data_IF_573601401168
#
_entry.id   IF_573601401168
#
_cell.length_a   1.000
_cell.length_b   1.000
_cell.length_c   1.000
_cell.angle_alpha   90.00
_cell.angle_beta   90.00
_cell.angle_gamma   90.00
#
_symmetry.space_group_name_H-M   'P 1'
#
loop_
_entity.id
_entity.type
_entity.pdbx_description
1 polymer ?
#
# COMPACT_ATOMS: atom_id res chain seq x y z
N UNK A 1 -1.04 10.87 22.75
CA UNK A 1 -0.94 11.53 21.63
C UNK A 1 -1.91 10.51 20.83
N UNK A 2 -3.09 10.63 19.87
CA UNK A 2 -3.81 9.83 19.43
C UNK A 2 -3.00 9.98 17.97
N UNK A 3 -2.80 8.84 17.32
CA UNK A 3 -1.61 8.59 16.44
C UNK A 3 -2.68 8.95 15.22
N UNK A 4 -3.68 8.47 15.19
CA UNK A 4 -4.86 8.45 13.85
C UNK A 4 -6.03 9.44 14.03
N UNK A 5 -6.37 10.64 13.25
CA UNK A 5 -7.51 11.44 13.57
C UNK A 5 -8.55 10.71 12.51
N UNK A 6 -9.47 10.88 12.71
CA UNK A 6 -10.56 10.27 12.53
C UNK A 6 -10.70 10.88 10.77
N UNK A 7 -11.27 9.85 9.81
CA UNK A 7 -11.33 10.74 8.63
C UNK A 7 -10.21 10.57 7.68
N UNK A 8 -9.23 11.07 7.83
CA UNK A 8 -8.09 10.83 7.10
C UNK A 8 -7.73 9.61 6.80
N UNK A 9 -6.95 9.55 5.43
CA UNK A 9 -6.56 8.14 4.68
C UNK A 9 -4.97 8.33 5.32
N UNK A 10 -4.38 7.61 5.94
CA UNK A 10 -3.26 6.93 6.42
C UNK A 10 -3.01 5.65 5.26
N UNK A 11 -1.53 5.51 4.74
CA UNK A 11 -0.42 4.75 4.11
C UNK A 11 0.00 3.91 5.25
N UNK A 12 -0.49 2.85 5.39
CA UNK A 12 -0.01 1.38 6.43
C UNK A 12 0.13 0.06 5.67
N UNK A 13 1.20 -0.44 6.42
CA UNK A 13 1.44 -1.76 6.13
C UNK A 13 0.15 -2.72 6.38
N UNK A 14 -0.78 -3.62 5.57
CA UNK A 14 -1.28 -4.60 6.19
C UNK A 14 -0.64 -6.36 6.21
N UNK A 15 -0.15 -6.96 7.17
CA UNK A 15 -0.06 -8.71 7.03
C UNK A 15 -1.12 -9.16 6.89
N UNK A 16 -1.14 -10.12 6.22
CA UNK A 16 -2.39 -11.07 6.40
C UNK A 16 -1.62 -12.16 6.76
N UNK A 17 -2.27 -13.48 6.56
CA UNK A 17 -2.01 -14.76 7.07
C UNK A 17 -0.34 -15.01 6.31
N UNK A 18 -0.43 -14.53 4.65
CA UNK A 18 0.44 -14.91 3.93
C UNK A 18 0.67 -13.90 3.03
N UNK A 19 0.98 -12.58 3.36
CA UNK A 19 0.99 -11.31 2.38
C UNK A 19 1.50 -10.08 3.51
N UNK A 20 1.86 -9.27 2.83
CA UNK A 20 1.95 -7.68 3.60
C UNK A 20 1.80 -6.88 1.93
N UNK A 21 1.08 -6.23 2.12
CA UNK A 21 0.59 -5.11 1.31
C UNK A 21 0.12 -3.52 1.47
N UNK A 22 0.81 -2.64 1.02
CA UNK A 22 0.09 -1.27 1.56
C UNK A 22 -1.15 -0.95 1.17
N UNK A 23 -1.81 -0.19 1.97
CA UNK A 23 -3.53 -0.22 2.42
C UNK A 23 -3.68 1.10 2.83
N UNK A 24 -4.17 2.03 2.09
CA UNK A 24 -5.01 3.21 2.62
C UNK A 24 -6.20 3.06 3.69
N UNK A 25 -5.80 3.65 4.80
CA UNK A 25 -6.68 3.00 5.99
C UNK A 25 -7.29 4.61 6.54
N UNK A 26 -8.37 4.28 6.77
CA UNK A 26 -9.48 5.77 7.34
C UNK A 26 -9.53 5.39 8.78
N UNK A 27 -9.34 5.89 10.01
CA UNK A 27 -10.07 5.20 11.29
C UNK A 27 -11.06 5.99 10.95
N UNK A 28 -12.47 5.31 11.51
CA UNK A 28 -14.09 5.27 11.89
C UNK A 28 -14.02 4.95 13.33
N UNK A 29 -14.91 5.76 13.89
CA UNK A 29 -15.08 5.88 15.64
C UNK A 29 -13.54 4.63 16.02
N UNK A 30 -13.89 3.44 16.33
CA UNK A 30 -13.38 2.52 17.20
C UNK A 30 -12.28 1.30 16.17
N UNK A 31 -12.66 1.38 14.72
CA UNK A 31 -12.76 0.83 13.46
C UNK A 31 -11.66 0.97 12.58
N UNK A 32 -10.84 0.05 12.23
CA UNK A 32 -10.08 0.58 10.53
C UNK A 32 -10.32 0.31 9.78
N UNK A 33 -11.01 1.33 9.03
CA UNK A 33 -11.56 0.94 7.52
C UNK A 33 -10.45 0.70 6.28
N UNK A 34 -10.61 0.22 5.19
CA UNK A 34 -9.63 -0.28 4.45
C UNK A 34 -10.57 -0.91 3.08
N UNK A 35 -9.78 -0.82 1.82
CA UNK A 35 -10.27 -1.51 0.72
C UNK A 35 -9.12 -2.58 0.30
N UNK A 36 -9.69 -3.92 0.01
CA UNK A 36 -8.49 -4.80 -1.17
C UNK A 36 -9.22 -5.06 -2.20
N UNK A 37 -8.19 -4.63 -3.12
CA UNK A 37 -8.29 -5.19 -4.59
C UNK A 37 -8.34 -6.68 -4.21
N UNK A 38 -8.66 -7.32 -5.40
CA UNK A 38 -8.67 -9.42 -5.61
C UNK A 38 -6.89 -9.49 -5.75
N UNK A 39 -6.11 -9.92 -4.96
CA UNK A 39 -5.26 -10.25 -4.57
C UNK A 39 -5.15 -11.77 -3.69
N UNK A 40 -3.81 -11.65 -3.13
CA UNK A 40 -3.47 -12.22 -2.18
C UNK A 40 -3.59 -12.18 -0.76
N UNK A 41 -3.50 -11.14 -0.52
CA UNK A 41 -4.01 -10.19 1.14
C UNK A 41 -5.95 -10.37 0.86
N UNK A 42 -6.65 -10.02 -0.45
CA UNK A 42 -8.41 -10.45 -0.27
C UNK A 42 -8.50 -11.97 0.04
N UNK A 43 -7.68 -13.03 -0.93
CA UNK A 43 -8.05 -14.29 -0.45
C UNK A 43 -7.63 -14.67 0.81
N UNK A 44 -6.27 -14.07 1.55
CA UNK A 44 -6.40 -14.55 2.93
C UNK A 44 -7.62 -13.95 4.18
N UNK A 45 -7.99 -12.63 4.36
CA UNK A 45 -8.89 -12.25 4.79
C UNK A 45 -10.00 -13.29 4.57
N UNK A 46 -10.40 -13.72 3.83
CA UNK A 46 -12.21 -14.69 3.11
C UNK A 46 -11.61 -15.90 3.69
N UNK A 47 -10.36 -16.50 4.35
CA UNK A 47 -9.94 -17.61 4.78
C UNK A 47 -9.85 -17.42 6.28
N UNK A 48 -8.76 -16.38 6.87
CA UNK A 48 -8.41 -15.91 8.23
C UNK A 48 -8.67 -14.38 8.14
N UNK A 49 -9.43 -14.06 8.70
CA UNK A 49 -10.29 -12.59 8.78
C UNK A 49 -9.80 -11.54 9.75
N UNK A 50 -7.85 -11.64 9.73
CA UNK A 50 -7.09 -11.18 11.03
C UNK A 50 -6.21 -10.76 10.63
N UNK A 51 -5.90 -9.38 10.78
CA UNK A 51 -4.95 -8.79 10.01
C UNK A 51 -3.65 -7.85 11.31
N UNK A 52 -2.84 -7.63 10.65
CA UNK A 52 -1.83 -6.62 11.35
C UNK A 52 -1.78 -5.74 10.48
N UNK A 53 -1.99 -3.97 11.19
CA UNK A 53 -1.67 -2.40 10.56
C UNK A 53 -1.01 -2.06 11.07
N UNK A 54 0.42 -2.16 10.17
CA UNK A 54 1.84 -0.96 10.66
C UNK A 54 2.03 0.06 10.44
N UNK A 55 2.15 1.20 11.27
CA UNK A 55 2.77 2.10 11.16
C UNK A 55 4.42 2.29 10.27
N UNK A 56 4.40 2.80 9.23
CA UNK A 56 6.18 2.84 8.66
C UNK A 56 6.15 4.39 8.37
N UNK A 57 7.72 4.68 8.48
CA UNK A 57 7.95 6.00 7.56
C UNK A 57 8.95 5.73 6.65
N UNK A 58 9.49 4.22 6.24
CA UNK A 58 9.86 3.81 5.26
C UNK A 58 9.32 3.88 4.12
N UNK A 59 9.51 4.35 3.26
CA UNK A 59 8.43 4.57 2.32
C UNK A 59 9.27 3.65 1.39
N UNK A 60 10.62 2.96 1.40
CA UNK A 60 11.53 2.25 0.56
C UNK A 60 10.62 1.35 0.71
N UNK A 61 9.76 0.39 2.27
CA UNK A 61 9.29 -0.58 2.07
C UNK A 61 7.76 -0.69 1.79
N UNK A 62 7.07 0.29 2.21
CA UNK A 62 5.87 0.80 1.08
C UNK A 62 5.87 0.63 -0.33
N UNK A 63 6.79 0.72 -1.24
CA UNK A 63 6.95 0.83 -2.37
C UNK A 63 7.47 -0.32 -3.11
N UNK A 64 8.08 -1.10 -2.28
CA UNK A 64 8.63 -2.71 -2.69
C UNK A 64 7.40 -3.40 -2.13
N UNK A 65 6.58 -3.44 -1.07
CA UNK A 65 6.25 -4.13 -0.93
C UNK A 65 4.55 -4.33 -1.86
N UNK A 66 4.32 -3.22 -2.53
CA UNK A 66 3.41 -1.96 -3.81
C UNK A 66 3.20 -3.02 -5.05
N UNK A 67 4.82 -3.47 -5.24
CA UNK A 67 5.51 -3.65 -6.23
C UNK A 67 5.93 -5.12 -6.23
N UNK A 68 5.46 -5.85 -5.10
CA UNK A 68 5.95 -7.68 -4.93
C UNK A 68 7.45 -7.46 -4.62
N UNK A 69 8.39 -6.44 -4.29
CA UNK A 69 9.80 -6.39 -4.74
C UNK A 69 10.15 -7.32 -3.17
N UNK A 70 11.33 -7.62 -3.07
CA UNK A 70 11.76 -8.27 -2.01
C UNK A 70 12.18 -7.28 -1.02
N UNK A 71 11.54 -7.47 0.55
CA UNK A 71 12.06 -6.37 1.41
C UNK A 71 12.34 -7.29 2.53
N UNK A 72 13.68 -6.72 3.69
CA UNK A 72 14.19 -7.75 4.69
C UNK A 72 13.30 -7.13 5.81
N UNK A 73 12.57 -7.61 6.14
CA UNK A 73 11.82 -7.89 7.41
C UNK A 73 11.82 -9.10 8.83
N UNK A 74 12.03 -8.07 9.68
CA UNK A 74 12.41 -8.68 10.85
C UNK A 74 10.66 -9.17 11.61
N UNK A 75 10.47 -10.67 11.92
CA UNK A 75 9.05 -10.75 12.27
C UNK A 75 9.12 -11.38 13.69
N UNK A 76 8.25 -11.45 14.74
CA UNK A 76 7.62 -11.92 16.17
C UNK A 76 5.87 -12.27 15.53
N UNK A 77 5.46 -12.81 16.67
CA UNK A 77 4.13 -13.40 16.77
C UNK A 77 3.72 -11.99 17.56
N UNK A 78 2.19 -12.28 16.42
CA UNK A 78 1.20 -11.32 17.38
C UNK A 78 1.03 -11.91 18.68
N UNK A 79 0.39 -11.05 19.69
CA UNK A 79 0.01 -11.22 20.77
C UNK A 79 -1.43 -11.51 21.06
N UNK A 80 -2.49 -11.41 20.13
CA UNK A 80 -3.76 -11.31 20.43
C UNK A 80 -4.69 -12.11 18.65
N UNK A 81 -3.58 -12.45 17.86
CA UNK A 81 -4.41 -12.69 17.35
C UNK A 81 -3.15 -14.08 16.35
N UNK A 82 -4.28 -14.79 15.24
CA UNK A 82 -2.45 -16.06 15.27
C UNK A 82 -2.35 -15.90 13.92
N UNK A 83 -1.25 -14.57 13.94
CA UNK A 83 -0.25 -14.10 12.82
C UNK A 83 0.66 -13.25 13.24
N UNK A 84 1.86 -13.40 12.25
CA UNK A 84 3.24 -13.01 12.56
C UNK A 84 2.85 -11.11 12.46
N UNK A 85 3.50 -10.56 13.12
CA UNK A 85 3.54 -9.08 12.99
C UNK A 85 5.26 -8.67 12.48
N UNK A 86 5.30 -7.22 12.03
CA UNK A 86 6.98 -7.04 11.83
C UNK A 86 7.19 -6.55 13.03
N UNK A 87 8.58 -6.94 13.33
CA UNK A 87 8.81 -6.52 14.56
C UNK A 87 9.38 -5.15 14.80
N UNK A 88 9.55 -4.10 15.76
CA UNK A 88 9.60 -2.46 15.79
C UNK A 88 9.33 -1.89 14.90
N UNK A 89 7.73 -2.35 14.57
CA UNK A 89 6.67 -1.31 14.25
C UNK A 89 5.58 -1.44 14.64
N UNK A 90 5.28 0.40 15.24
CA UNK A 90 3.96 1.03 15.53
C UNK A 90 2.71 -0.59 15.00
N UNK A 91 2.00 -1.18 15.74
CA UNK A 91 0.91 -2.06 15.05
C UNK A 91 -0.68 -1.77 15.91
N UNK A 92 -1.54 -2.37 15.05
CA UNK A 92 -2.73 -2.47 15.19
C UNK A 92 -3.15 -4.00 14.88
N UNK A 93 -3.34 -5.07 15.98
CA UNK A 93 -3.56 -6.36 15.93
C UNK A 93 -5.22 -6.75 16.03
N UNK A 94 -5.78 -7.14 14.97
CA UNK A 94 -7.76 -7.61 15.02
C UNK A 94 -8.38 -8.26 14.17
N UNK A 95 -9.24 -8.82 14.25
CA UNK A 95 -9.87 -9.23 13.63
C UNK A 95 -10.77 -8.47 12.68
N UNK A 96 -11.40 -8.58 11.08
CA UNK A 96 -11.36 -7.56 9.95
C UNK A 96 -12.69 -8.59 9.75
N UNK A 97 -13.46 -7.88 9.55
CA UNK A 97 -14.88 -7.48 9.25
C UNK A 97 -14.95 -6.90 7.74
N UNK A 98 -15.70 -8.29 6.52
CA UNK A 98 -15.29 -7.92 5.27
C UNK A 98 -16.67 -8.11 4.70
N UNK A 99 -16.95 -7.08 3.66
CA UNK A 99 -17.82 -7.49 2.58
C UNK A 99 -17.55 -7.40 1.32
N UNK A 100 -17.92 -8.23 0.29
CA UNK A 100 -17.70 -7.78 -1.55
C UNK A 100 -18.62 -6.52 -1.77
N UNK A 101 -17.63 -5.95 -2.74
CA UNK A 101 -18.24 -4.86 -3.41
C UNK A 101 -17.62 -4.84 -4.58
N UNK A 102 -18.32 -3.61 -5.67
CA UNK A 102 -18.10 -3.68 -6.90
C UNK A 102 -17.56 -1.93 -6.84
N UNK A 103 -16.19 -1.29 -7.29
CA UNK A 103 -15.83 -0.13 -7.48
C UNK A 103 -16.19 0.33 -9.14
N UNK A 104 -15.87 1.36 -9.80
CA UNK A 104 -15.90 1.44 -10.90
C UNK A 104 -14.98 3.00 -11.07
N UNK A 105 -13.90 3.33 -11.78
CA UNK A 105 -13.42 4.42 -11.75
C UNK A 105 -12.76 4.21 -13.46
N UNK A 106 -11.93 5.54 -13.63
CA UNK A 106 -11.46 5.19 -15.11
C UNK A 106 -10.78 4.66 -16.07
N UNK A 107 -10.36 2.97 -15.53
CA UNK A 107 -9.83 2.03 -15.57
C UNK A 107 -11.14 0.71 -15.70
N UNK A 108 -12.40 1.64 -15.09
CA UNK A 108 -13.26 0.71 -15.60
C UNK A 108 -13.67 -0.26 -13.91
N UNK A 109 -14.40 -1.15 -14.18
CA UNK A 109 -14.90 -1.93 -12.91
C UNK A 109 -13.87 -2.56 -12.32
N UNK A 110 -14.09 -2.94 -10.85
CA UNK A 110 -13.45 -3.66 -9.90
C UNK A 110 -13.89 -4.17 -8.94
N UNK A 111 -13.79 -5.47 -8.69
CA UNK A 111 -14.01 -6.12 -7.56
C UNK A 111 -13.08 -5.67 -6.11
N UNK A 112 -13.64 -5.53 -5.33
CA UNK A 112 -12.94 -5.52 -3.83
C UNK A 112 -13.61 -6.41 -2.47
N UNK A 113 -12.80 -5.90 -1.69
CA UNK A 113 -13.54 -6.01 0.14
C UNK A 113 -13.21 -4.85 0.28
N UNK A 114 -14.62 -4.82 0.79
CA UNK A 114 -14.34 -3.28 2.24
C UNK A 114 -14.35 -4.10 3.30
N UNK A 115 -13.10 -3.53 4.01
CA UNK A 115 -12.89 -4.20 5.16
C UNK A 115 -12.59 -3.23 6.29
N UNK A 116 -12.82 -3.58 7.22
CA UNK A 116 -13.13 -3.17 8.98
C UNK A 116 -11.96 -3.79 9.96
N UNK A 117 -11.49 -3.83 10.10
CA UNK A 117 -10.23 -4.05 11.68
C UNK A 117 -11.05 -3.12 12.47
N UNK A 118 -11.35 -4.47 13.81
CA UNK A 118 -11.50 -4.08 14.91
C UNK A 118 -10.74 -4.51 15.41
N UNK A 119 -9.84 -3.33 16.48
CA UNK A 119 -8.97 -3.61 17.04
C UNK A 119 -8.72 -4.58 18.55
N UNK A 120 -7.95 -5.74 18.59
CA UNK A 120 -7.85 -6.07 20.21
C UNK A 120 -6.53 -5.77 20.65
N UNK A 121 -5.71 -5.52 19.92
CA UNK A 121 -4.20 -4.50 20.44
C UNK A 121 -4.01 -3.86 19.46
N UNK A 122 -3.39 -2.47 20.30
CA UNK A 122 -2.79 -1.73 19.59
C UNK A 122 -1.40 -1.10 20.33
N UNK A 123 -0.44 -1.48 19.46
CA UNK A 123 1.07 -1.04 20.16
C UNK A 123 1.35 0.24 19.39
N UNK A 124 1.96 1.27 20.46
CA UNK A 124 2.57 2.58 19.77
C UNK A 124 4.05 2.74 20.52
N UNK A 125 4.68 2.90 20.02
CA UNK A 125 5.80 3.05 20.83
C UNK A 125 6.86 4.11 20.25
N UNK A 126 7.62 4.95 21.04
CA UNK A 126 8.38 6.00 19.97
C UNK A 126 9.29 5.73 19.15
N UNK A 127 9.03 6.05 17.74
CA UNK A 127 10.20 5.83 16.64
C UNK A 127 10.65 7.10 16.55
N UNK A 128 11.74 6.80 16.27
CA UNK A 128 12.45 8.32 15.32
C UNK A 128 12.12 8.03 14.22
N UNK A 129 10.88 9.37 14.25
CA UNK A 129 9.81 9.59 12.56
C UNK A 129 11.18 10.19 11.75
N UNK A 130 11.73 9.99 10.91
CA UNK A 130 12.49 10.86 10.23
C UNK A 130 11.86 12.22 9.43
N UNK A 131 12.42 13.28 9.35
CA UNK A 131 11.96 14.64 8.61
C UNK A 131 10.99 14.79 7.78
N UNK A 132 9.92 14.84 7.48
CA UNK A 132 9.13 14.95 6.27
C UNK A 132 10.18 14.98 4.81
N UNK A 133 9.91 13.99 4.01
CA UNK A 133 10.90 14.03 2.29
C UNK A 133 9.76 14.41 1.58
N UNK A 134 9.98 15.37 1.09
CA UNK A 134 8.75 15.45 -0.39
C UNK A 134 9.24 14.71 -1.10
N UNK A 135 10.41 14.16 -1.60
CA UNK A 135 11.25 13.53 -2.64
C UNK A 135 10.61 11.84 -2.47
N UNK A 136 10.54 11.47 -0.86
CA UNK A 136 9.38 10.19 -0.77
C UNK A 136 7.98 10.04 -1.12
N UNK A 137 7.53 11.11 -0.96
CA UNK A 137 6.18 11.30 -1.29
C UNK A 137 5.82 11.42 -2.72
N UNK A 138 7.17 11.57 -3.72
CA UNK A 138 6.73 11.48 -4.99
C UNK A 138 6.96 10.40 -5.60
N UNK A 139 8.08 9.49 -4.60
CA UNK A 139 8.85 8.18 -5.05
C UNK A 139 7.60 7.37 -4.95
N UNK A 140 6.55 7.22 -3.60
CA UNK A 140 5.23 6.59 -3.04
C UNK A 140 4.03 7.09 -4.21
N UNK A 141 3.84 8.18 -4.52
CA UNK A 141 2.87 8.35 -5.97
C UNK A 141 3.40 8.04 -7.30
N UNK A 142 4.64 8.00 -7.40
CA UNK A 142 5.15 6.97 -8.72
C UNK A 142 4.79 5.40 -8.47
N UNK A 143 5.44 4.70 -7.84
CA UNK A 143 4.31 3.43 -6.96
C UNK A 143 3.14 3.10 -7.33
N UNK A 144 2.03 4.25 -6.72
CA UNK A 144 0.40 3.90 -6.68
C UNK A 144 0.53 3.98 -8.70
N UNK A 145 1.35 5.04 -9.00
CA UNK A 145 0.73 5.40 -10.74
C UNK A 145 1.12 3.92 -11.54
N UNK A 146 2.41 3.01 -10.85
CA UNK A 146 2.95 1.98 -11.56
C UNK A 146 1.84 0.88 -11.20
N UNK A 147 1.17 1.07 -10.13
CA UNK A 147 0.34 -0.49 -10.47
C UNK A 147 -0.92 -0.10 -10.98
N UNK A 148 -1.66 1.21 -11.22
CA UNK A 148 -2.21 1.44 -12.05
C UNK A 148 -2.07 1.63 -13.34
N UNK A 149 -1.12 1.96 -13.92
CA UNK A 149 -0.62 1.73 -15.56
C UNK A 149 -0.44 -0.02 -15.67
N UNK A 150 -0.03 -0.64 -14.75
CA UNK A 150 -0.46 -2.38 -15.33
C UNK A 150 -1.78 -2.64 -15.57
N UNK A 151 -3.10 -2.21 -14.27
CA UNK A 151 -4.10 -2.52 -14.71
C UNK A 151 -4.91 -1.55 -15.99
N UNK A 152 -4.39 -0.37 -16.69
CA UNK A 152 -4.52 0.57 -17.41
C UNK A 152 -4.22 -0.63 -19.05
N UNK A 153 -2.65 -0.94 -18.68
CA UNK A 153 -2.13 -1.62 -19.99
C UNK A 153 -2.74 -3.05 -20.53
N UNK A 154 -3.24 -3.87 -18.98
CA UNK A 154 -3.78 -5.09 -19.04
C UNK A 154 -4.89 -5.20 -19.78
N UNK A 155 -6.09 -3.86 -19.26
CA UNK A 155 -7.48 -3.94 -19.99
C UNK A 155 -7.38 -2.86 -21.28
N UNK A 156 -6.33 -2.59 -22.19
CA UNK A 156 -5.86 -1.60 -23.23
C UNK A 156 -6.53 -0.65 -23.01
N UNK A 157 -6.44 0.07 -22.06
CA UNK A 157 -7.26 1.43 -22.20
C UNK A 157 -5.68 2.74 -22.84
N UNK A 158 -5.37 2.47 -23.72
CA UNK A 158 -4.12 3.25 -24.20
C UNK A 158 -4.19 4.77 -23.89
N UNK A 159 -4.61 5.32 -24.16
CA UNK A 159 -5.16 6.72 -23.96
C UNK A 159 -4.71 7.02 -22.26
N UNK A 160 -5.29 6.05 -21.32
CA UNK A 160 -5.11 6.09 -20.03
C UNK A 160 -3.75 5.55 -19.31
N UNK A 161 -3.55 5.00 -19.78
CA UNK A 161 -1.78 4.35 -19.53
C UNK A 161 -0.78 5.71 -20.30
N UNK A 162 -0.96 5.96 -21.56
CA UNK A 162 -0.24 7.36 -21.47
C UNK A 162 -0.09 8.31 -21.11
N UNK A 163 -1.25 8.27 -20.10
CA UNK A 163 -1.95 9.35 -18.71
C UNK A 163 -0.60 9.44 -18.04
N UNK A 164 -0.90 8.06 -17.42
CA UNK A 164 -0.04 7.25 -16.06
C UNK A 164 1.27 7.07 -16.43
N UNK A 165 1.70 6.75 -17.54
CA UNK A 165 3.23 6.61 -17.44
C UNK A 165 3.32 8.38 -17.71
N UNK A 166 2.87 9.08 -18.41
CA UNK A 166 3.42 10.83 -17.90
C UNK A 166 3.27 11.26 -16.87
N UNK A 167 2.38 10.66 -16.04
CA UNK A 167 2.74 11.39 -14.41
C UNK A 167 3.84 10.61 -13.68
N UNK A 168 4.16 9.50 -14.12
CA UNK A 168 5.62 8.92 -13.65
C UNK A 168 6.37 8.88 -14.11
N UNK A 169 6.78 9.79 -14.99
CA UNK A 169 8.01 10.70 -15.59
C UNK A 169 8.00 11.99 -15.17
N UNK A 170 6.99 12.72 -15.03
CA UNK A 170 7.14 13.93 -14.22
C UNK A 170 7.19 13.57 -12.70
N UNK A 171 6.48 12.65 -12.31
CA UNK A 171 6.86 12.53 -10.67
C UNK A 171 8.38 11.93 -10.28
N UNK A 172 9.23 11.15 -11.49
CA UNK A 172 10.74 11.01 -11.74
C UNK A 172 11.32 12.09 -11.53
N UNK A 173 11.37 12.86 -12.52
CA UNK A 173 11.70 14.19 -13.04
C UNK A 173 12.04 14.98 -11.48
N UNK A 174 10.85 15.17 -10.76
CA UNK A 174 10.30 15.91 -9.65
C UNK A 174 11.12 15.23 -8.49
N UNK A 175 11.19 14.02 -8.33
CA UNK A 175 11.94 12.95 -7.44
C UNK A 175 13.25 13.54 -7.43
N UNK A 176 14.04 13.10 -8.24
CA UNK A 176 15.19 13.46 -8.87
C UNK A 176 15.61 15.23 -8.34
N UNK A 177 15.03 15.47 -8.84
CA UNK A 177 15.19 17.63 -8.55
C UNK A 177 15.66 17.69 -6.96
N UNK A 178 14.57 17.02 -6.49
CA UNK A 178 14.65 17.40 -4.73
C UNK A 178 15.35 16.26 -3.87
N UNK A 179 16.49 15.90 -5.10
CA UNK A 179 17.45 14.91 -4.25
C UNK A 179 17.16 13.54 -4.00
N UNK A 180 16.24 13.03 -4.61
CA UNK A 180 15.77 11.78 -4.78
C UNK A 180 16.82 11.04 -5.36
N UNK A 181 17.43 9.76 -4.27
CA UNK A 181 18.46 8.91 -4.91
C UNK A 181 18.29 7.20 -4.53
N UNK A 182 17.29 7.00 -3.86
CA UNK A 182 16.35 5.65 -3.66
C UNK A 182 16.59 5.02 -5.53
N UNK A 183 17.13 3.86 -5.23
CA UNK A 183 16.88 2.65 -6.50
C UNK A 183 15.68 2.96 -7.35
N UNK A 184 14.91 2.34 -6.46
CA UNK A 184 13.69 1.99 -6.38
C UNK A 184 13.29 2.76 -7.31
N UNK A 185 13.21 4.47 -7.39
CA UNK A 185 12.84 5.12 -8.34
C UNK A 185 13.19 4.87 -9.82
N UNK A 186 14.20 4.55 -10.36
CA UNK A 186 14.89 3.87 -11.60
C UNK A 186 13.89 2.68 -12.05
N UNK A 187 14.02 1.77 -11.02
CA UNK A 187 13.54 0.43 -11.23
C UNK A 187 11.64 0.38 -11.74
N UNK A 188 11.34 1.60 -10.94
CA UNK A 188 9.87 2.06 -11.36
C UNK A 188 9.49 2.44 -12.98
N UNK A 189 10.65 3.53 -13.24
CA UNK A 189 10.70 3.86 -14.69
C UNK A 189 10.98 2.87 -15.51
N UNK A 190 11.82 1.77 -15.22
CA UNK A 190 12.27 0.76 -16.43
C UNK A 190 10.88 0.08 -16.24
N UNK A 191 10.12 -0.67 -15.54
CA UNK A 191 8.71 -1.45 -14.85
C UNK A 191 7.97 -0.10 -15.99
N UNK A 192 7.36 1.19 -15.43
CA UNK A 192 6.90 1.83 -16.67
C UNK A 192 6.82 1.74 -17.80
N UNK A 193 8.01 2.01 -18.65
CA UNK A 193 8.49 2.05 -19.72
C UNK A 193 8.17 0.35 -20.62
N UNK A 194 8.74 -0.58 -19.38
CA UNK A 194 8.59 -1.85 -20.25
C UNK A 194 7.00 -2.26 -20.16
N UNK A 195 6.07 -1.68 -19.23
CA UNK A 195 4.00 -1.81 -19.37
C UNK A 195 3.78 -1.50 -20.77
N UNK A 196 4.60 -0.09 -21.19
CA UNK A 196 4.23 0.92 -22.20
C UNK A 196 4.30 -0.20 -23.82
N UNK A 197 5.62 -0.57 -23.56
CA UNK A 197 5.89 -1.37 -24.85
C UNK A 197 4.67 -2.63 -25.32
N UNK A 198 4.15 -2.70 -24.38
CA UNK A 198 3.39 -4.10 -24.53
C UNK A 198 1.66 -3.75 -24.92
N UNK A 199 1.68 -2.61 -25.15
CA UNK A 199 0.46 -2.13 -26.06
C UNK A 199 0.38 -1.72 -27.25
N UNK A 200 0.37 -2.80 -28.12
CA UNK A 200 0.61 -2.38 -29.87
C UNK A 200 -0.46 -1.24 -30.38
#
# INVERSE_FOLDING_TARGET
MEMFEEGKVYELLLVTKSNITPVGVVKKGGKFHFKLFEGKSAKDIKEHPYGVLHTTWDVDILVRTALNLPCELEWEDSKTIPLKKIKNLPNIEGKIEFQEDLIKDSLGEARILRCSLTPSRIEVFPISNPPLSRADFYLLEMAINLTRLYVATRKLHVKEAQNIYSKIWVGYRTYKRLGGKNELAEKIMGFATAALRWNP
#
